data_IF_626975285017
#
_entry.id   IF_626975285017
#
_cell.length_a   1.000
_cell.length_b   1.000
_cell.length_c   1.000
_cell.angle_alpha   90.00
_cell.angle_beta   90.00
_cell.angle_gamma   90.00
#
_symmetry.space_group_name_H-M   'P 1'
#
loop_
_entity.id
_entity.type
_entity.pdbx_description
1 polymer ?
#
# COMPACT_ATOMS: atom_id res chain seq x y z
N UNK A 1 3.84 1.54 -38.00
CA UNK A 1 4.56 2.47 -37.70
C UNK A 1 4.32 3.53 -36.20
N UNK A 2 5.15 2.78 -35.29
CA UNK A 2 4.61 3.00 -33.65
C UNK A 2 5.26 3.90 -33.37
N UNK A 3 4.55 5.36 -33.07
CA UNK A 3 5.48 6.36 -32.22
C UNK A 3 5.83 6.02 -31.24
N UNK A 4 7.14 5.85 -31.08
CA UNK A 4 8.07 5.55 -30.01
C UNK A 4 8.13 7.37 -29.40
N UNK A 5 7.99 7.52 -27.83
CA UNK A 5 8.35 8.58 -27.42
C UNK A 5 7.39 9.85 -28.00
N UNK A 6 6.45 9.86 -27.78
CA UNK A 6 5.56 11.44 -28.13
C UNK A 6 5.99 12.01 -26.13
N UNK A 7 6.75 12.75 -26.31
CA UNK A 7 6.27 14.00 -25.02
C UNK A 7 5.34 14.62 -24.65
N UNK A 8 4.63 13.82 -23.92
CA UNK A 8 3.08 14.42 -23.10
C UNK A 8 3.31 15.75 -22.57
N UNK A 9 2.57 17.29 -22.69
CA UNK A 9 3.02 18.14 -21.81
C UNK A 9 1.42 17.47 -20.44
N UNK A 10 2.88 17.62 -19.53
CA UNK A 10 2.68 17.33 -18.14
C UNK A 10 2.17 18.92 -17.44
N UNK A 11 0.77 19.19 -17.00
CA UNK A 11 0.81 20.36 -16.16
C UNK A 11 0.14 19.95 -14.87
N UNK A 12 0.77 20.42 -13.42
CA UNK A 12 0.63 20.62 -12.39
C UNK A 12 0.14 21.63 -11.82
N UNK A 13 -0.98 22.04 -11.48
CA UNK A 13 -1.34 23.44 -10.85
C UNK A 13 -2.66 23.17 -9.45
N UNK A 14 -2.55 23.40 -8.42
CA UNK A 14 -2.84 23.44 -7.44
C UNK A 14 -3.29 21.92 -7.03
N UNK A 15 -2.37 21.27 -7.15
CA UNK A 15 -2.17 19.75 -6.42
C UNK A 15 -3.21 19.19 -7.50
N UNK A 16 -3.07 19.70 -8.61
CA UNK A 16 -4.20 18.78 -10.22
C UNK A 16 -3.12 18.44 -11.25
N UNK A 17 -2.97 17.52 -11.63
CA UNK A 17 -1.97 16.62 -12.78
C UNK A 17 -3.24 16.46 -13.75
N UNK A 18 -2.58 17.12 -15.01
CA UNK A 18 -3.45 16.75 -16.09
C UNK A 18 -2.23 16.05 -17.12
N UNK A 19 -2.50 15.48 -17.92
CA UNK A 19 -1.27 14.72 -18.95
C UNK A 19 -2.08 14.97 -20.64
N UNK A 20 -1.75 15.61 -21.31
CA UNK A 20 -1.87 15.58 -22.93
C UNK A 20 -1.80 14.09 -23.40
N UNK A 21 -3.33 14.68 -24.08
CA UNK A 21 -3.93 13.07 -24.74
C UNK A 21 -4.87 12.47 -23.99
N UNK A 22 -4.79 12.72 -21.95
CA UNK A 22 -5.58 11.78 -21.08
C UNK A 22 -6.77 12.91 -21.56
N UNK A 23 -8.03 12.43 -21.31
CA UNK A 23 -8.99 13.47 -20.81
C UNK A 23 -9.53 13.33 -19.44
N UNK A 24 -8.45 12.78 -18.76
CA UNK A 24 -8.70 12.38 -17.54
C UNK A 24 -7.94 13.42 -16.33
N UNK A 25 -8.23 14.07 -15.05
CA UNK A 25 -7.65 14.93 -14.40
C UNK A 25 -7.01 14.18 -12.90
N UNK A 26 -5.97 14.11 -12.76
CA UNK A 26 -6.03 13.40 -11.54
C UNK A 26 -5.47 14.48 -10.40
N UNK A 27 -5.51 13.58 -9.22
CA UNK A 27 -5.45 14.40 -7.78
C UNK A 27 -4.71 13.57 -6.87
N UNK A 28 -3.73 13.79 -5.77
CA UNK A 28 -3.08 12.57 -5.04
C UNK A 28 -4.50 11.95 -3.97
N UNK A 29 -4.20 10.77 -4.22
CA UNK A 29 -5.34 10.03 -3.48
C UNK A 29 -4.84 10.15 -1.69
N UNK A 30 -4.84 11.00 -1.23
CA UNK A 30 -3.89 11.45 0.37
C UNK A 30 -5.54 10.75 0.68
N UNK A 31 -5.32 10.25 2.44
CA UNK A 31 -6.56 9.90 2.85
C UNK A 31 -6.70 8.62 2.54
N UNK A 32 -6.11 7.81 2.16
CA UNK A 32 -6.37 6.56 1.65
C UNK A 32 -5.32 5.82 1.39
N UNK A 33 -5.18 4.27 1.99
CA UNK A 33 -3.85 3.66 1.86
C UNK A 33 -4.06 2.42 0.94
N UNK A 34 -3.18 1.99 0.06
CA UNK A 34 -2.90 1.34 -0.76
C UNK A 34 -2.82 0.01 0.03
N UNK A 35 -3.22 -1.20 -0.76
CA UNK A 35 -3.20 -2.29 -0.07
C UNK A 35 -2.53 -3.23 -1.19
N UNK A 36 -1.57 -3.98 -0.62
CA UNK A 36 -0.84 -4.82 -1.48
C UNK A 36 -0.64 -6.22 -0.89
N UNK A 37 -0.56 -7.35 -1.49
CA UNK A 37 -0.38 -8.69 -1.02
C UNK A 37 0.69 -9.43 -1.78
N UNK A 38 1.21 -10.28 -1.53
CA UNK A 38 3.00 -11.00 -1.88
C UNK A 38 2.65 -11.90 -1.83
N UNK A 39 3.09 -13.03 -2.83
CA UNK A 39 3.79 -14.53 -2.81
C UNK A 39 4.85 -14.59 -3.61
N UNK A 40 5.04 -15.60 -3.17
CA UNK A 40 6.64 -16.40 -3.97
C UNK A 40 7.72 -15.69 -3.44
N UNK A 41 7.46 -15.70 -1.77
CA UNK A 41 8.24 -14.97 -1.29
C UNK A 41 10.17 -15.49 -1.07
N UNK A 42 11.17 -15.42 -1.44
CA UNK A 42 12.52 -16.26 -1.62
C UNK A 42 13.44 -14.48 -0.86
N UNK A 43 14.45 -15.81 -0.14
CA UNK A 43 15.62 -15.41 0.23
C UNK A 43 16.47 -15.04 -0.88
N UNK A 44 17.12 -13.80 -1.13
CA UNK A 44 18.51 -13.68 -2.49
C UNK A 44 19.57 -12.96 -1.98
N UNK A 45 20.70 -14.31 -1.25
CA UNK A 45 21.84 -13.35 -0.71
C UNK A 45 22.79 -13.07 -1.43
N UNK A 46 23.96 -12.03 -1.73
CA UNK A 46 25.11 -12.00 -2.47
C UNK A 46 25.71 -10.64 -1.80
N UNK A 47 26.51 -10.06 -2.58
CA UNK A 47 27.39 -9.54 -2.04
C UNK A 47 27.82 -8.46 -3.58
N UNK A 48 27.49 -6.87 -3.90
CA UNK A 48 27.62 -6.19 -4.73
C UNK A 48 29.34 -5.36 -4.29
N UNK A 49 29.92 -5.50 -5.70
CA UNK A 49 31.47 -4.78 -5.69
C UNK A 49 30.92 -3.66 -5.97
N UNK A 50 31.39 -2.23 -5.47
CA UNK A 50 31.28 -1.24 -6.31
C UNK A 50 31.91 -0.07 -5.69
N UNK A 51 33.06 0.68 -6.84
CA UNK A 51 33.74 1.17 -6.42
C UNK A 51 35.14 0.72 -5.07
N UNK A 52 35.39 -0.26 -5.24
CA UNK A 52 36.38 -1.26 -4.23
C UNK A 52 35.52 -1.68 -2.80
N UNK A 53 34.35 -1.21 -2.63
CA UNK A 53 33.61 -1.57 -1.67
C UNK A 53 32.47 -2.53 -1.96
N UNK A 54 32.85 -3.37 -0.31
CA UNK A 54 31.59 -4.94 -0.62
C UNK A 54 30.11 -4.32 0.16
N UNK A 55 29.32 -4.21 -0.35
CA UNK A 55 28.30 -4.03 0.01
C UNK A 55 27.27 -5.49 0.58
N UNK A 56 26.44 -5.81 1.62
CA UNK A 56 25.29 -6.76 1.02
C UNK A 56 24.42 -6.33 0.71
N UNK A 57 23.91 -7.42 -0.74
CA UNK A 57 23.38 -7.10 -1.55
C UNK A 57 21.91 -8.30 -1.35
N UNK A 58 21.61 -8.31 0.48
CA UNK A 58 20.69 -9.65 0.56
C UNK A 58 19.51 -8.89 0.55
N UNK A 59 18.20 -9.52 0.13
CA UNK A 59 17.20 -9.38 -0.15
C UNK A 59 16.58 -10.13 -0.12
N UNK A 60 14.94 -10.11 0.08
CA UNK A 60 13.64 -10.38 -0.35
C UNK A 60 12.90 -10.13 -1.71
N UNK A 61 13.00 -11.67 -2.49
CA UNK A 61 12.35 -11.20 -3.79
C UNK A 61 10.68 -11.92 -3.66
N UNK A 62 9.73 -11.37 -4.45
CA UNK A 62 8.69 -11.96 -4.69
C UNK A 62 7.44 -11.18 -5.86
N UNK A 63 6.63 -11.96 -5.70
CA UNK A 63 5.60 -10.77 -6.78
C UNK A 63 4.64 -10.34 -5.68
N UNK A 64 4.41 -8.83 -6.11
CA UNK A 64 3.28 -8.65 -5.37
C UNK A 64 1.78 -7.70 -6.51
N UNK A 65 1.10 -8.10 -5.81
CA UNK A 65 -0.58 -7.86 -6.68
C UNK A 65 -1.49 -6.29 -5.73
N UNK A 66 -1.93 -5.97 -6.08
CA UNK A 66 -2.55 -4.57 -5.48
C UNK A 66 -4.11 -5.79 -5.08
N UNK A 67 -4.39 -5.30 -3.75
CA UNK A 67 -6.06 -5.99 -3.23
C UNK A 67 -7.06 -5.31 -3.60
N UNK A 68 -7.46 -5.55 -4.65
CA UNK A 68 -9.07 -5.14 -4.75
C UNK A 68 -8.81 -4.05 -5.87
N UNK A 69 -7.49 -2.91 -5.58
CA UNK A 69 -7.61 -1.61 -6.34
C UNK A 69 -6.37 -2.07 -7.75
N UNK A 70 -6.34 -0.93 -8.51
CA UNK A 70 -5.70 -1.10 -9.95
C UNK A 70 -4.50 -0.30 -10.29
N UNK A 71 -3.41 -0.17 -10.67
CA UNK A 71 -2.26 0.50 -11.00
C UNK A 71 -2.18 0.80 -12.12
N UNK A 72 -1.68 1.85 -12.76
CA UNK A 72 -2.04 2.16 -14.32
C UNK A 72 -0.61 3.42 -14.08
N UNK A 73 -0.46 4.03 -15.30
CA UNK A 73 0.45 5.09 -15.45
C UNK A 73 -0.38 6.31 -15.73
N UNK A 74 -0.14 7.70 -15.44
CA UNK A 74 -0.98 8.82 -15.88
C UNK A 74 -1.19 8.83 -17.55
N UNK A 75 -2.43 9.37 -18.01
CA UNK A 75 -2.30 9.10 -19.66
C UNK A 75 -1.59 8.08 -20.01
N UNK A 76 -0.56 6.98 -20.05
CA UNK A 76 -0.24 5.65 -20.51
C UNK A 76 -1.38 4.44 -20.87
N UNK A 77 -1.55 3.70 -21.08
CA UNK A 77 -2.59 2.46 -21.65
C UNK A 77 -1.31 1.72 -20.75
N UNK A 78 -2.24 0.35 -20.00
CA UNK A 78 -1.70 -0.59 -19.33
C UNK A 78 -2.08 -0.92 -18.09
N UNK A 79 -2.15 -1.56 -17.42
CA UNK A 79 -3.07 -1.87 -15.91
C UNK A 79 -1.66 -2.92 -15.49
N UNK A 80 -1.17 -2.86 -14.26
CA UNK A 80 -0.07 -3.24 -13.65
C UNK A 80 -0.78 -4.91 -13.34
N UNK A 81 -0.79 -5.98 -13.90
CA UNK A 81 -1.13 -7.69 -13.45
C UNK A 81 -0.48 -7.85 -12.42
N UNK A 82 0.54 -7.41 -12.19
CA UNK A 82 1.90 -7.74 -11.15
C UNK A 82 2.56 -6.79 -10.68
N UNK A 83 3.65 -6.64 -9.56
CA UNK A 83 4.47 -6.15 -8.91
C UNK A 83 5.76 -6.88 -9.15
N UNK A 84 6.97 -6.95 -9.55
CA UNK A 84 8.19 -7.31 -8.89
C UNK A 84 8.53 -7.02 -7.64
N UNK A 85 8.09 -7.22 -6.87
CA UNK A 85 8.74 -6.69 -4.85
C UNK A 85 9.77 -7.22 -4.70
N UNK A 86 10.71 -6.06 -4.16
CA UNK A 86 11.99 -6.36 -3.56
C UNK A 86 12.03 -5.76 -2.19
N UNK A 87 12.64 -6.34 -1.17
CA UNK A 87 12.18 -6.05 0.20
C UNK A 87 13.93 -5.87 0.49
N UNK A 88 14.27 -4.83 1.23
CA UNK A 88 15.33 -4.66 1.36
C UNK A 88 15.92 -4.03 2.81
N UNK A 89 16.93 -4.41 3.70
CA UNK A 89 17.01 -3.77 4.95
C UNK A 89 17.32 -2.31 4.37
N UNK A 90 16.72 -1.21 5.26
CA UNK A 90 16.96 0.21 5.32
C UNK A 90 18.59 0.26 5.84
N UNK A 91 19.69 0.56 5.22
CA UNK A 91 21.02 1.52 5.44
C UNK A 91 20.95 1.82 6.90
N UNK A 92 20.12 2.44 7.12
CA UNK A 92 20.65 3.35 8.44
C UNK A 92 19.46 2.93 9.54
N UNK A 93 20.98 2.73 10.57
CA UNK A 93 21.10 2.06 12.50
C UNK A 93 19.89 3.49 13.15
N UNK A 94 19.01 3.09 12.50
CA UNK A 94 17.83 3.34 13.59
C UNK A 94 16.23 2.98 13.88
N UNK A 95 15.25 3.68 14.20
CA UNK A 95 13.80 3.02 14.70
C UNK A 95 13.16 4.24 13.27
N UNK A 96 13.65 3.86 11.83
CA UNK A 96 13.26 4.11 10.88
C UNK A 96 11.90 3.38 10.57
N UNK A 97 10.79 4.22 10.12
CA UNK A 97 10.10 3.74 9.19
C UNK A 97 10.21 2.83 7.89
N UNK A 98 9.14 2.09 7.63
CA UNK A 98 9.54 1.05 6.35
C UNK A 98 9.17 2.19 4.95
N UNK A 99 9.81 2.37 4.03
CA UNK A 99 9.49 2.96 2.61
C UNK A 99 8.91 1.90 1.38
N UNK A 100 8.15 2.39 0.98
CA UNK A 100 7.81 1.97 -0.25
C UNK A 100 7.76 2.63 -1.44
N UNK A 101 8.42 2.56 -2.54
CA UNK A 101 8.91 3.00 -3.79
C UNK A 101 8.16 2.08 -4.81
N UNK A 102 6.82 2.51 -5.64
CA UNK A 102 6.77 1.80 -6.83
C UNK A 102 6.88 2.66 -8.06
N UNK A 103 7.47 2.01 -8.83
CA UNK A 103 8.00 2.67 -10.22
C UNK A 103 7.43 1.44 -11.17
N UNK A 104 7.77 2.16 -12.58
CA UNK A 104 7.86 1.64 -14.07
C UNK A 104 8.60 0.97 -14.72
N UNK A 105 9.34 0.42 -15.34
CA UNK A 105 10.65 0.02 -15.96
C UNK A 105 9.98 0.14 -17.29
N UNK A 106 10.40 0.76 -18.08
CA UNK A 106 9.83 0.57 -19.94
C UNK A 106 10.68 -0.60 -20.36
N UNK A 107 10.26 -1.58 -20.38
CA UNK A 107 11.10 -2.81 -21.12
C UNK A 107 10.61 -3.43 -22.53
N UNK A 108 11.61 -3.56 -23.47
CA UNK A 108 10.64 -3.93 -24.97
C UNK A 108 10.66 -5.23 -24.89
N UNK A 109 10.88 -6.02 -24.34
CA UNK A 109 11.23 -7.74 -24.44
C UNK A 109 9.95 -8.51 -23.55
N UNK A 110 9.96 -7.56 -22.20
CA UNK A 110 8.99 -8.23 -21.16
C UNK A 110 7.67 -7.35 -20.62
N UNK A 111 6.57 -6.92 -20.95
CA UNK A 111 5.96 -6.01 -20.30
C UNK A 111 5.50 -6.79 -18.97
N UNK A 112 5.71 -7.78 -18.14
CA UNK A 112 5.24 -8.56 -17.28
C UNK A 112 6.57 -8.16 -16.38
N UNK A 113 6.32 -7.72 -15.00
CA UNK A 113 6.83 -7.22 -14.44
C UNK A 113 7.95 -5.88 -14.75
N UNK A 114 7.03 -5.05 -15.16
CA UNK A 114 7.55 -3.86 -16.04
C UNK A 114 7.16 -2.82 -14.41
N UNK A 115 6.30 -3.07 -13.87
CA UNK A 115 5.75 -2.69 -12.20
C UNK A 115 6.44 -2.90 -11.29
N UNK A 116 7.31 -2.04 -10.72
CA UNK A 116 8.19 -2.78 -9.23
C UNK A 116 7.76 -2.18 -8.23
N UNK A 117 7.94 -3.13 -6.96
CA UNK A 117 7.66 -2.62 -5.44
C UNK A 117 9.08 -2.81 -4.84
N UNK A 118 9.36 -1.56 -4.85
CA UNK A 118 10.63 -2.19 -3.67
C UNK A 118 10.41 -0.93 -2.09
N UNK A 119 10.44 -2.25 -0.96
CA UNK A 119 10.27 -1.54 0.12
C UNK A 119 11.62 -1.29 1.00
N UNK A 120 12.02 -0.63 1.84
CA UNK A 120 13.28 -0.40 2.38
C UNK A 120 12.18 -0.20 4.07
N UNK A 121 12.47 -1.87 4.54
CA UNK A 121 12.35 -2.31 6.10
C UNK A 121 13.42 -1.78 6.73
N UNK A 122 13.16 -1.68 8.07
CA UNK A 122 13.93 -1.28 9.20
C UNK A 122 14.54 -3.01 9.57
N UNK A 123 15.99 -2.86 10.20
CA UNK A 123 16.88 -4.10 9.79
C UNK A 123 15.81 -5.26 10.89
N UNK A 124 15.21 -5.00 11.82
CA UNK A 124 14.62 -5.73 12.66
C UNK A 124 13.28 -5.98 11.96
N UNK A 125 12.87 -5.62 11.19
CA UNK A 125 11.27 -6.03 10.33
C UNK A 125 12.04 -6.91 9.45
N UNK A 126 12.79 -6.69 8.66
CA UNK A 126 13.93 -7.24 7.56
C UNK A 126 14.24 -9.07 7.98
N UNK A 127 14.51 -8.71 9.17
CA UNK A 127 15.13 -9.96 9.52
C UNK A 127 13.86 -10.92 10.06
N UNK A 128 13.42 -10.50 11.04
CA UNK A 128 12.43 -11.05 11.49
C UNK A 128 11.53 -11.66 10.13
N UNK A 129 11.27 -11.10 9.01
CA UNK A 129 10.55 -11.75 7.50
C UNK A 129 11.43 -12.62 7.32
N UNK A 130 12.64 -12.58 7.29
CA UNK A 130 13.78 -13.38 6.06
C UNK A 130 13.69 -14.52 6.87
N UNK A 131 14.37 -14.47 8.56
CA UNK A 131 13.70 -15.92 9.05
C UNK A 131 12.55 -16.72 8.93
N UNK A 132 11.17 -15.69 8.88
CA UNK A 132 10.05 -16.67 8.41
C UNK A 132 9.88 -16.69 6.76
N UNK A 133 10.28 -16.20 6.05
CA UNK A 133 10.50 -16.49 4.42
C UNK A 133 11.54 -18.22 4.96
N UNK A 134 12.58 -17.96 5.24
CA UNK A 134 13.61 -18.87 5.40
C UNK A 134 12.94 -20.32 6.07
N UNK A 135 11.94 -20.12 7.43
CA UNK A 135 11.35 -21.11 7.78
C UNK A 135 9.92 -21.57 7.15
N UNK A 136 10.17 -20.95 6.17
CA UNK A 136 8.03 -21.26 5.33
C UNK A 136 7.28 -20.69 5.93
N UNK A 137 6.87 -19.92 6.94
CA UNK A 137 6.14 -18.86 7.47
C UNK A 137 5.64 -17.95 7.27
N UNK A 138 6.38 -17.61 6.28
CA UNK A 138 5.97 -16.26 5.16
C UNK A 138 6.03 -16.53 3.72
N UNK A 139 4.33 -17.47 3.31
CA UNK A 139 4.11 -17.61 2.00
C UNK A 139 2.96 -16.43 1.37
N UNK A 140 2.53 -15.86 2.24
CA UNK A 140 1.92 -15.06 1.93
C UNK A 140 2.22 -13.21 2.61
N UNK A 141 2.50 -12.39 2.15
CA UNK A 141 2.91 -11.10 2.41
C UNK A 141 1.55 -9.86 2.44
N UNK A 142 0.74 -9.18 3.21
CA UNK A 142 -0.23 -8.04 3.10
C UNK A 142 0.44 -7.05 4.02
N UNK A 143 0.33 -6.04 3.21
CA UNK A 143 0.79 -4.87 3.54
C UNK A 143 -0.20 -3.24 3.58
N UNK A 144 -0.46 -2.51 3.87
CA UNK A 144 -1.01 -1.16 3.50
C UNK A 144 0.20 -0.12 3.88
N UNK A 145 -0.35 0.88 2.87
CA UNK A 145 1.06 2.02 2.70
C UNK A 145 0.44 3.20 2.43
N UNK A 146 0.55 3.81 2.97
CA UNK A 146 -0.25 5.73 2.77
C UNK A 146 1.26 6.21 1.73
N UNK A 147 0.66 6.56 0.03
CA UNK A 147 1.36 6.91 -0.83
C UNK A 147 1.48 8.39 -1.39
N UNK A 148 2.22 8.81 -2.51
CA UNK A 148 1.90 9.75 -2.82
C UNK A 148 1.46 9.65 -4.57
N UNK A 149 0.64 8.22 -4.67
CA UNK A 149 -0.37 7.73 -6.11
C UNK A 149 -1.02 8.90 -6.29
N UNK A 150 -1.71 8.72 -7.54
CA UNK A 150 -2.64 9.64 -8.05
C UNK A 150 -4.15 8.76 -7.97
N UNK A 151 -5.41 9.67 -7.85
CA UNK A 151 -6.05 8.84 -8.49
C UNK A 151 -6.69 9.47 -9.88
N UNK A 152 -7.87 9.43 -10.27
CA UNK A 152 -8.89 10.44 -10.79
C UNK A 152 -9.81 11.05 -9.78
N UNK A 153 -9.80 12.34 -10.23
CA UNK A 153 -10.43 13.38 -9.53
C UNK A 153 -11.91 12.59 -9.72
N UNK A 154 -12.35 12.27 -10.46
CA UNK A 154 -14.20 11.86 -9.75
C UNK A 154 -14.33 10.86 -9.41
N UNK A 155 -12.77 9.73 -9.05
CA UNK A 155 -12.67 8.50 -7.89
C UNK A 155 -12.24 9.48 -6.38
N UNK A 156 -12.17 10.70 -6.36
CA UNK A 156 -11.79 11.69 -4.92
C UNK A 156 -12.65 10.66 -3.64
N UNK A 157 -13.91 11.02 -4.28
CA UNK A 157 -15.11 11.27 -2.60
C UNK A 157 -15.86 9.40 -2.90
N UNK A 158 -15.20 8.55 -3.83
CA UNK A 158 -15.60 7.02 -3.75
C UNK A 158 -15.21 6.70 -2.04
N UNK A 159 -15.92 5.61 -1.55
CA UNK A 159 -16.37 5.32 -0.54
C UNK A 159 -15.27 4.44 -0.50
N UNK A 160 -15.09 4.63 1.54
CA UNK A 160 -13.88 3.96 2.16
C UNK A 160 -14.21 2.47 1.45
N UNK A 161 -13.22 1.40 0.97
CA UNK A 161 -13.57 -0.11 0.85
C UNK A 161 -13.93 -0.62 -0.68
N UNK A 162 -14.67 0.43 -1.30
CA UNK A 162 -14.42 0.90 -3.05
C UNK A 162 -13.87 0.47 -4.00
N UNK A 163 -13.05 -0.23 -4.51
CA UNK A 163 -12.02 -0.40 -5.21
C UNK A 163 -11.76 1.07 -6.25
N UNK A 164 -10.53 1.55 -6.49
CA UNK A 164 -10.18 2.73 -7.24
C UNK A 164 -8.53 2.52 -8.14
N UNK A 165 -8.80 3.00 -9.01
CA UNK A 165 -7.47 3.16 -10.00
C UNK A 165 -6.76 3.69 -9.49
N UNK A 166 -5.56 3.27 -9.06
CA UNK A 166 -3.79 4.20 -8.85
C UNK A 166 -2.95 4.70 -10.40
N UNK A 167 -2.73 5.76 -10.65
CA UNK A 167 -1.77 5.87 -11.30
C UNK A 167 -0.45 6.31 -10.68
N UNK A 168 0.32 6.37 -11.32
CA UNK A 168 1.86 6.75 -11.22
C UNK A 168 1.84 8.25 -12.14
N UNK A 169 2.59 9.11 -11.37
CA UNK A 169 2.65 10.35 -12.20
C UNK A 169 3.69 10.42 -13.38
N UNK A 170 3.45 11.42 -13.89
CA UNK A 170 4.65 11.50 -15.14
C UNK A 170 5.50 12.51 -14.76
N UNK A 171 6.87 11.97 -14.95
CA UNK A 171 7.81 13.47 -14.77
C UNK A 171 7.63 14.30 -15.49
N UNK A 172 8.57 15.57 -15.25
CA UNK A 172 7.71 16.99 -15.90
C UNK A 172 8.62 16.95 -16.83
N UNK A 173 9.30 16.26 -17.87
CA UNK A 173 9.54 15.70 -18.70
C UNK A 173 8.81 14.95 -19.78
N UNK A 174 7.90 14.74 -19.35
CA UNK A 174 6.21 13.92 -19.96
C UNK A 174 6.82 12.59 -20.46
N UNK A 175 7.99 11.86 -20.38
CA UNK A 175 8.47 10.50 -21.21
C UNK A 175 8.25 9.71 -20.65
N UNK A 176 8.58 9.95 -18.94
CA UNK A 176 9.00 8.42 -18.15
C UNK A 176 7.65 8.56 -16.85
N UNK A 177 7.48 7.58 -16.26
CA UNK A 177 6.63 7.44 -15.23
C UNK A 177 7.58 7.64 -14.08
N UNK A 178 7.07 9.13 -13.25
CA UNK A 178 7.82 9.31 -11.85
C UNK A 178 7.13 8.40 -10.36
N UNK A 179 8.30 7.95 -10.19
CA UNK A 179 8.28 6.93 -8.99
C UNK A 179 7.18 7.47 -7.67
N UNK A 180 6.16 6.86 -7.49
CA UNK A 180 5.38 7.15 -6.30
C UNK A 180 6.25 6.52 -4.71
N UNK A 181 6.43 7.42 -3.79
CA UNK A 181 6.74 6.99 -2.67
C UNK A 181 5.59 6.98 -1.46
N UNK A 182 5.63 5.85 -0.73
CA UNK A 182 4.99 5.77 0.37
C UNK A 182 5.60 5.38 1.79
N UNK A 183 4.95 5.46 2.63
CA UNK A 183 4.97 5.13 4.13
C UNK A 183 4.53 3.57 4.49
N UNK A 184 4.89 2.76 4.89
CA UNK A 184 4.04 1.51 5.10
C UNK A 184 3.92 1.33 6.28
N UNK A 185 2.57 1.37 6.81
CA UNK A 185 1.92 1.36 8.06
C UNK A 185 1.62 -0.05 8.27
N UNK A 186 1.63 -1.34 7.78
CA UNK A 186 1.65 -2.23 8.63
C UNK A 186 2.08 -3.30 7.11
N UNK A 187 2.31 -4.46 8.21
CA UNK A 187 3.46 -5.79 7.25
C UNK A 187 3.36 -6.65 7.95
N UNK A 188 2.26 -7.77 7.42
CA UNK A 188 1.76 -9.27 8.05
C UNK A 188 2.17 -9.98 7.31
N UNK A 189 2.67 -11.17 7.94
CA UNK A 189 2.85 -12.59 7.01
C UNK A 189 2.04 -13.77 7.28
N UNK A 190 1.98 -14.39 6.75
CA UNK A 190 1.15 -15.73 7.03
C UNK A 190 2.07 -17.18 6.85
N UNK A 191 1.47 -18.44 7.41
CA UNK A 191 2.03 -19.64 6.45
C UNK A 191 1.04 -20.31 5.40
N UNK A 192 1.76 -21.13 4.05
CA UNK A 192 0.74 -21.24 3.94
C UNK A 192 -0.71 -22.43 4.13
N UNK A 193 -1.74 -21.98 3.34
CA UNK A 193 -2.37 -22.87 3.53
C UNK A 193 -3.57 -22.02 5.06
N UNK A 194 -3.09 -20.79 6.11
CA UNK A 194 -3.72 -19.97 6.76
C UNK A 194 -4.78 -19.20 6.28
N UNK A 195 -4.95 -19.36 4.59
CA UNK A 195 -5.82 -18.43 4.12
C UNK A 195 -7.41 -18.59 4.93
N UNK A 196 -7.84 -16.96 5.23
CA UNK A 196 -9.22 -17.26 5.45
C UNK A 196 -10.49 -17.94 5.56
N UNK A 197 -10.46 -18.23 6.79
CA UNK A 197 -11.36 -18.92 7.04
C UNK A 197 -12.87 -18.15 6.54
N UNK A 198 -13.37 -18.91 5.92
CA UNK A 198 -14.86 -19.38 4.89
C UNK A 198 -15.32 -19.11 6.54
N UNK A 199 -16.39 -18.30 6.74
CA UNK A 199 -17.20 -18.15 7.97
C UNK A 199 -18.44 -19.94 7.58
N UNK A 200 -17.46 -20.78 8.54
CA UNK A 200 -17.69 -22.00 8.46
C UNK A 200 -19.31 -22.26 8.13
N UNK A 201 -20.32 -22.78 6.92
CA UNK A 201 -21.57 -22.96 6.81
C UNK A 201 -22.62 -23.56 8.35
N UNK A 202 -22.81 -22.07 8.70
CA UNK A 202 -23.58 -21.75 10.06
C UNK A 202 -24.48 -23.44 10.21
N UNK A 203 -24.65 -24.32 10.84
CA UNK A 203 -25.41 -24.65 11.18
C UNK A 203 -26.25 -24.22 11.52
N UNK A 204 -27.77 -24.35 11.04
CA UNK A 204 -28.95 -23.86 12.05
C UNK A 204 -29.03 -24.81 13.04
N UNK A 205 -28.34 -24.25 14.22
CA UNK A 205 -29.03 -24.29 15.62
C UNK A 205 -29.44 -22.91 16.10
N UNK A 206 -30.30 -22.38 15.80
CA UNK A 206 -30.78 -21.40 17.13
C UNK A 206 -31.35 -22.28 18.36
N UNK A 207 -31.44 -22.34 19.13
CA UNK A 207 -31.90 -21.40 19.89
C UNK A 207 -31.90 -20.21 20.84
N UNK A 208 -32.10 -19.14 20.69
CA UNK A 208 -32.32 -18.21 21.98
C UNK A 208 -31.58 -17.94 22.97
N UNK A 209 -31.28 -16.30 22.47
CA UNK A 209 -30.63 -15.44 24.28
C UNK A 209 -29.54 -16.04 25.04
N UNK A 210 -28.51 -14.81 24.96
CA UNK A 210 -28.33 -14.28 25.97
C UNK A 210 -27.47 -12.56 25.43
N UNK A 211 -28.45 -11.57 25.80
CA UNK A 211 -28.20 -9.98 25.24
C UNK A 211 -26.95 -9.29 26.83
N UNK A 212 -26.83 -10.29 27.55
CA UNK A 212 -26.03 -9.09 28.67
C UNK A 212 -24.72 -8.55 27.83
N UNK A 213 -23.87 -8.69 27.39
CA UNK A 213 -22.45 -8.12 27.08
C UNK A 213 -22.64 -6.69 26.15
N UNK A 214 -23.42 -6.54 25.49
CA UNK A 214 -23.85 -4.95 24.51
C UNK A 214 -24.59 -3.93 25.46
N UNK A 215 -25.03 -4.54 26.34
CA UNK A 215 -25.87 -3.42 27.09
C UNK A 215 -25.17 -3.02 28.29
N UNK A 216 -24.24 -3.69 28.58
CA UNK A 216 -23.21 -3.06 29.90
C UNK A 216 -21.92 -2.15 28.51
N UNK A 217 -21.69 -2.72 27.75
CA UNK A 217 -20.71 -0.91 26.74
C UNK A 217 -21.64 0.13 26.56
N UNK A 218 -22.97 0.15 26.58
CA UNK A 218 -24.00 1.14 26.30
C UNK A 218 -23.84 2.04 27.88
N UNK A 219 -24.41 1.36 28.42
CA UNK A 219 -24.48 2.08 29.95
C UNK A 219 -23.31 2.65 30.30
N UNK A 220 -22.25 2.20 29.91
CA UNK A 220 -20.71 2.75 30.49
C UNK A 220 -20.61 3.79 29.46
N UNK A 221 -21.24 3.91 28.30
CA UNK A 221 -20.68 4.96 27.70
C UNK A 221 -21.64 6.87 27.81
N UNK A 222 -22.14 6.17 28.08
CA UNK A 222 -23.93 6.77 28.74
C UNK A 222 -23.39 7.55 29.61
N UNK A 223 -23.31 6.94 30.50
CA UNK A 223 -22.59 7.45 32.58
C UNK A 223 -21.57 8.44 31.71
N UNK A 224 -20.56 8.15 30.74
CA UNK A 224 -19.49 9.31 30.27
C UNK A 224 -19.59 10.47 30.20
N UNK A 225 -20.68 9.97 28.90
CA UNK A 225 -21.20 11.52 28.31
C UNK A 225 -22.49 12.25 29.08
N UNK A 226 -22.77 11.93 30.13
CA UNK A 226 -23.84 12.32 31.04
C UNK A 226 -22.59 13.32 32.18
N UNK A 227 -21.58 12.50 32.41
CA UNK A 227 -20.35 13.14 33.19
C UNK A 227 -19.91 14.31 32.67
N UNK A 228 -19.27 14.54 31.13
CA UNK A 228 -18.84 15.52 30.48
C UNK A 228 -19.70 16.49 30.60
N UNK A 229 -21.29 16.58 30.21
CA UNK A 229 -21.88 17.26 30.13
C UNK A 229 -22.37 17.82 31.67
N UNK A 230 -22.35 17.22 32.33
CA UNK A 230 -22.53 18.32 33.87
C UNK A 230 -21.48 19.08 34.27
N UNK A 231 -19.97 18.65 33.65
CA UNK A 231 -18.79 19.29 34.08
C UNK A 231 -18.67 20.45 33.06
N UNK A 232 -19.22 20.56 32.02
CA UNK A 232 -19.76 21.67 31.00
C UNK A 232 -20.55 22.58 31.57
N UNK A 233 -21.70 21.96 32.10
CA UNK A 233 -22.54 23.30 32.65
C UNK A 233 -22.38 24.02 34.04
N UNK A 234 -21.27 23.05 34.80
CA UNK A 234 -20.48 23.76 35.85
C UNK A 234 -19.62 24.69 35.82
N UNK A 235 -18.73 24.89 34.47
CA UNK A 235 -17.92 25.55 33.51
C UNK A 235 -18.42 27.15 32.95
N UNK A 236 -19.61 26.51 32.45
CA UNK A 236 -19.99 27.66 32.07
C UNK A 236 -21.11 28.23 33.45
N UNK A 237 -21.63 27.77 34.24
CA UNK A 237 -22.21 28.83 35.50
C UNK A 237 -21.22 29.39 36.20
N UNK A 238 -19.90 28.89 36.32
CA UNK A 238 -19.15 29.55 37.01
C UNK A 238 -18.19 30.92 36.04
N UNK A 239 -18.61 31.25 35.00
CA UNK A 239 -18.31 32.35 33.99
C UNK A 239 -19.43 33.46 33.84
#
# INVERSE_FOLDING_TARGET
>A
MVETGATRRVAMAQGLMTVEGSPDRYIQGLGRSLRLVAGGLRMVGGFTLREGQVEDATRIEGQAQLAGDRLMRAGFPGEATWLALTIRPLATAGEARALLILSFRETEDQPEGAYLAEIYAPQRVFDGLAGAVGGGLAHRLSMTAVTSLWVRESERETAPGVPVSWFLGVEADGRVSAPARGLVETLEWQPAGAGEAEPAPSHDEDPAETTPGLLGRINWSLKQIALVLMFLLIVVALK
#
